data_IF_960091607494
#
_entry.id   IF_960091607494
#
_cell.length_a   1.000
_cell.length_b   1.000
_cell.length_c   1.000
_cell.angle_alpha   90.00
_cell.angle_beta   90.00
_cell.angle_gamma   90.00
#
_symmetry.space_group_name_H-M   'P 1'
#
loop_
_entity.id
_entity.type
_entity.pdbx_description
1 polymer ?
#
# COMPACT_ATOMS: atom_id res chain seq x y z
N UNK A 1 0.82 -0.88 24.01
CA UNK A 1 0.54 -2.01 25.14
C UNK A 1 -0.63 -2.05 25.72
N UNK A 2 -1.40 -0.92 26.21
CA UNK A 2 -2.66 -0.45 26.62
C UNK A 2 -3.75 -1.94 26.03
N UNK A 3 -3.71 -0.96 24.89
CA UNK A 3 -5.36 -2.11 24.21
C UNK A 3 -5.23 -3.59 24.53
N UNK A 4 -4.15 -4.21 24.11
CA UNK A 4 -3.04 -5.30 23.98
C UNK A 4 -3.59 -6.15 25.90
N UNK A 5 -3.28 -5.23 26.88
CA UNK A 5 -3.43 -5.45 28.12
C UNK A 5 -4.88 -5.81 28.52
N UNK A 6 -5.72 -4.42 28.08
CA UNK A 6 -7.37 -4.25 28.41
C UNK A 6 -7.91 -5.50 27.74
N UNK A 7 -7.38 -5.79 26.75
CA UNK A 7 -8.76 -7.17 25.14
C UNK A 7 -8.00 -8.91 25.69
N UNK A 8 -7.05 -8.88 26.23
CA UNK A 8 -6.11 -9.96 26.44
C UNK A 8 -6.98 -11.05 27.21
N UNK A 9 -7.88 -11.29 27.85
CA UNK A 9 -8.29 -12.23 28.20
C UNK A 9 -9.82 -12.05 28.01
N UNK A 10 -10.31 -11.58 26.76
CA UNK A 10 -11.61 -11.93 26.11
C UNK A 10 -11.13 -13.01 25.47
N UNK A 11 -10.34 -13.82 25.03
CA UNK A 11 -10.18 -15.50 24.43
C UNK A 11 -8.86 -16.10 24.90
N UNK A 12 -9.18 -17.45 24.73
CA UNK A 12 -8.65 -18.64 25.46
C UNK A 12 -7.05 -18.19 24.77
N UNK A 13 -6.73 -17.67 23.63
CA UNK A 13 -5.91 -17.67 22.40
C UNK A 13 -5.27 -16.01 22.47
N UNK A 14 -4.78 -15.32 23.04
CA UNK A 14 -4.14 -13.56 22.54
C UNK A 14 -3.99 -13.71 21.37
N UNK A 15 -4.23 -14.47 20.26
CA UNK A 15 -3.61 -14.19 18.75
C UNK A 15 -5.10 -14.59 18.21
N UNK A 16 -5.88 -14.57 19.14
CA UNK A 16 -7.33 -15.20 18.35
C UNK A 16 -8.45 -14.03 19.01
N UNK A 17 -8.41 -12.55 18.79
CA UNK A 17 -9.30 -11.32 19.31
C UNK A 17 -10.08 -10.98 18.43
N UNK A 18 -11.48 -10.08 18.82
CA UNK A 18 -11.83 -9.20 17.95
C UNK A 18 -11.55 -7.48 18.16
N UNK A 19 -10.66 -7.60 19.31
CA UNK A 19 -10.91 -6.04 19.87
C UNK A 19 -9.28 -5.76 19.23
N UNK A 20 -8.45 -6.44 18.77
CA UNK A 20 -7.37 -6.04 18.13
C UNK A 20 -6.72 -6.77 16.96
N UNK A 21 -5.63 -6.39 16.38
CA UNK A 21 -4.78 -7.46 15.61
C UNK A 21 -3.55 -7.37 15.48
N UNK A 22 -2.85 -8.66 15.93
CA UNK A 22 -1.64 -8.27 16.44
C UNK A 22 -0.50 -8.22 15.07
N UNK A 23 0.49 -7.91 15.29
CA UNK A 23 1.26 -7.37 13.77
C UNK A 23 1.49 -8.50 12.79
N UNK A 24 1.89 -9.44 13.13
CA UNK A 24 2.24 -10.62 12.08
C UNK A 24 0.90 -11.00 11.33
N UNK A 25 -0.10 -10.89 12.04
CA UNK A 25 -1.54 -10.90 11.25
C UNK A 25 -1.91 -10.13 10.41
N UNK A 26 -1.44 -9.00 10.74
CA UNK A 26 -2.10 -7.48 9.75
C UNK A 26 -0.75 -7.19 9.03
N UNK A 27 0.54 -7.78 8.65
CA UNK A 27 1.64 -8.19 8.18
C UNK A 27 0.79 -8.71 6.91
N UNK A 28 0.53 -10.17 6.90
CA UNK A 28 -0.03 -11.46 6.57
C UNK A 28 -1.06 -10.84 5.48
N UNK A 29 -2.07 -9.58 5.85
CA UNK A 29 -3.59 -9.25 5.30
C UNK A 29 -2.50 -7.86 4.39
N UNK A 30 -1.80 -7.12 4.23
CA UNK A 30 -1.28 -6.12 3.83
C UNK A 30 -0.59 -7.27 2.35
N UNK A 31 0.27 -8.05 2.33
CA UNK A 31 0.54 -9.00 1.91
C UNK A 31 0.48 -9.42 0.72
N UNK A 32 -1.05 -9.64 1.69
CA UNK A 32 -2.16 -10.95 0.24
C UNK A 32 -2.71 -9.65 -0.20
N UNK A 33 -3.44 -8.66 -0.40
CA UNK A 33 -4.01 -7.65 -0.70
C UNK A 33 -2.84 -6.71 -1.82
N UNK A 34 -2.03 -6.85 -1.19
CA UNK A 34 -0.78 -6.86 -2.20
C UNK A 34 -0.50 -7.20 -3.47
N UNK A 35 -0.37 -8.50 -2.96
CA UNK A 35 -0.07 -9.71 -3.74
C UNK A 35 -0.50 -9.76 -5.24
N UNK A 36 -2.23 -9.96 -4.41
CA UNK A 36 -3.31 -10.52 -5.10
C UNK A 36 -4.12 -8.72 -5.99
N UNK A 37 -4.09 -8.02 -5.93
CA UNK A 37 -4.33 -6.63 -6.58
C UNK A 37 -3.57 -5.33 -7.14
N UNK A 38 -2.55 -5.50 -6.53
CA UNK A 38 -1.15 -4.20 -7.16
C UNK A 38 -0.36 -4.86 -7.47
N UNK A 39 -0.36 -5.89 -8.51
CA UNK A 39 0.65 -6.00 -9.21
C UNK A 39 1.94 -7.31 -8.46
N UNK A 40 1.40 -7.95 -7.49
CA UNK A 40 2.51 -9.05 -7.11
C UNK A 40 2.76 -10.49 -7.66
N UNK A 41 3.51 -10.84 -7.16
CA UNK A 41 4.01 -12.12 -7.60
C UNK A 41 2.91 -13.02 -8.50
N UNK A 42 1.94 -13.16 -7.26
CA UNK A 42 0.70 -14.67 -7.27
C UNK A 42 -0.23 -13.93 -9.16
N UNK A 43 -0.42 -12.63 -9.17
CA UNK A 43 -0.63 -12.07 -10.42
C UNK A 43 0.19 -12.05 -11.49
N UNK A 44 1.43 -12.57 -11.33
CA UNK A 44 2.69 -12.52 -12.24
C UNK A 44 3.02 -11.18 -12.72
N UNK A 45 3.07 -10.14 -11.67
CA UNK A 45 3.53 -9.17 -12.09
C UNK A 45 2.45 -7.91 -12.55
N UNK A 46 0.78 -8.26 -12.34
CA UNK A 46 -0.18 -7.78 -13.28
C UNK A 46 -0.92 -7.13 -12.86
N UNK A 47 -1.79 -6.16 -13.38
CA UNK A 47 -2.89 -5.58 -12.43
C UNK A 47 -3.46 -4.67 -13.36
N UNK A 48 -4.89 -4.22 -13.14
CA UNK A 48 -5.51 -3.22 -13.96
C UNK A 48 -6.34 -2.38 -13.21
N UNK A 49 -6.96 -1.48 -13.81
CA UNK A 49 -8.16 -0.01 -12.89
C UNK A 49 -9.25 -1.31 -11.50
N UNK A 50 -9.54 -2.08 -12.35
CA UNK A 50 -10.59 -2.91 -11.27
C UNK A 50 -9.62 -3.87 -10.06
N UNK A 51 -8.61 -3.98 -10.37
CA UNK A 51 -7.35 -4.79 -9.35
C UNK A 51 -7.07 -3.70 -8.05
N UNK A 52 -6.67 -2.76 -9.12
CA UNK A 52 -6.26 -1.24 -8.25
C UNK A 52 -7.89 -0.72 -7.28
N UNK A 53 -8.84 -0.61 -7.64
CA UNK A 53 -10.11 -0.19 -6.94
C UNK A 53 -9.98 -0.92 -5.94
N UNK A 54 -10.22 -1.99 -6.29
CA UNK A 54 -10.22 -3.45 -4.86
C UNK A 54 -9.43 -3.34 -3.99
N UNK A 55 -8.47 -3.04 -4.18
CA UNK A 55 -6.67 -3.02 -3.61
C UNK A 55 -6.87 -1.96 -2.70
N UNK A 56 -7.83 -0.59 -3.11
CA UNK A 56 -7.87 0.72 -2.42
C UNK A 56 -8.94 0.51 -1.21
N UNK A 57 -9.88 -0.14 -1.71
CA UNK A 57 -11.25 -0.91 -0.68
C UNK A 57 -10.40 -1.25 0.53
N UNK A 58 -9.78 -2.50 -0.61
CA UNK A 58 -9.26 -3.38 1.44
C UNK A 58 -8.28 -2.84 2.13
N UNK A 59 -7.41 -1.68 1.30
CA UNK A 59 -6.15 -0.90 2.33
C UNK A 59 -6.82 -0.05 2.83
N UNK A 60 -7.66 0.56 2.64
CA UNK A 60 -8.98 1.60 3.42
C UNK A 60 -9.47 0.56 4.62
N UNK A 61 -10.04 -0.52 4.55
CA UNK A 61 -10.28 -1.26 5.85
C UNK A 61 -8.86 -1.51 6.75
N UNK A 62 -8.09 -2.43 6.00
CA UNK A 62 -7.01 -2.23 6.80
C UNK A 62 -6.12 -0.71 7.45
N UNK A 63 -6.43 0.04 6.66
CA UNK A 63 -6.03 1.18 7.53
C UNK A 63 -6.88 1.64 8.62
N UNK A 64 -8.18 1.79 8.65
CA UNK A 64 -9.12 1.39 9.87
C UNK A 64 -8.59 0.43 11.05
N UNK A 65 -7.99 -0.93 10.54
CA UNK A 65 -7.90 -1.29 11.89
C UNK A 65 -6.16 -1.45 12.07
N UNK A 66 -5.41 -0.74 11.43
CA UNK A 66 -4.12 -0.30 11.84
C UNK A 66 -4.55 0.27 13.16
N UNK A 67 -5.83 0.92 13.54
CA UNK A 67 -5.86 1.94 14.72
C UNK A 67 -5.91 0.71 16.18
N UNK A 68 -6.46 -0.32 15.56
CA UNK A 68 -6.23 -1.58 16.66
C UNK A 68 -5.49 -2.64 16.53
N UNK A 69 -3.70 -2.44 16.42
CA UNK A 69 -3.03 -2.56 16.36
C UNK A 69 -2.41 -3.11 17.84
N UNK A 70 -2.15 -4.28 18.34
CA UNK A 70 -1.78 -4.40 19.33
C UNK A 70 -0.41 -4.74 19.46
N UNK A 71 0.29 -4.79 20.68
CA UNK A 71 1.90 -5.64 21.02
C UNK A 71 1.43 -5.74 22.60
N UNK A 72 1.95 -6.87 22.64
CA UNK A 72 2.81 -7.85 23.66
C UNK A 72 3.83 -7.33 24.46
N UNK A 73 4.71 -7.48 23.49
CA UNK A 73 6.11 -6.47 24.16
C UNK A 73 6.81 -5.50 23.13
N UNK A 74 7.94 -4.97 23.85
CA UNK A 74 8.84 -3.92 22.89
C UNK A 74 9.40 -4.33 21.68
N UNK A 75 9.25 -5.88 21.37
CA UNK A 75 9.51 -6.49 20.26
C UNK A 75 8.35 -5.74 19.11
N UNK A 76 7.36 -6.22 19.40
CA UNK A 76 6.09 -6.67 18.81
C UNK A 76 5.60 -4.65 18.70
N UNK A 77 5.80 -3.96 19.90
CA UNK A 77 5.92 -2.56 19.59
C UNK A 77 6.43 -2.24 18.55
N UNK A 78 8.22 -1.92 18.19
CA UNK A 78 8.76 -2.25 17.06
C UNK A 78 7.68 -2.95 15.58
N UNK A 79 7.22 -3.89 15.85
CA UNK A 79 6.26 -4.72 14.48
C UNK A 79 5.50 -3.70 14.64
N UNK A 80 4.39 -3.17 14.92
CA UNK A 80 3.16 -2.31 15.32
C UNK A 80 4.04 -1.37 14.08
N UNK A 81 4.62 -0.44 14.63
CA UNK A 81 5.14 0.93 13.62
C UNK A 81 6.05 0.37 12.78
N UNK A 82 6.56 -0.42 12.08
CA UNK A 82 6.79 -1.41 10.83
C UNK A 82 6.13 -1.52 10.05
N UNK A 83 4.65 -1.92 11.35
CA UNK A 83 3.65 -2.57 10.28
C UNK A 83 2.88 -0.87 9.47
N UNK A 84 2.83 0.07 10.30
CA UNK A 84 2.51 1.43 9.77
C UNK A 84 2.97 1.83 8.96
N UNK A 85 4.56 1.67 8.96
CA UNK A 85 5.12 2.23 8.20
C UNK A 85 5.09 1.98 6.45
N UNK A 86 5.09 0.18 6.83
CA UNK A 86 4.42 -0.58 5.16
C UNK A 86 3.27 0.01 4.49
N UNK A 87 2.11 0.14 5.72
CA UNK A 87 1.07 0.69 4.92
C UNK A 87 0.84 1.90 4.17
N UNK A 88 1.72 2.73 4.69
CA UNK A 88 1.98 4.00 4.30
C UNK A 88 2.59 4.30 2.91
N UNK A 89 3.52 3.19 2.92
CA UNK A 89 4.00 2.71 1.72
C UNK A 89 3.40 2.11 0.72
N UNK A 90 2.53 0.79 0.76
CA UNK A 90 1.68 0.46 0.30
C UNK A 90 0.70 1.68 -0.41
N UNK A 91 0.20 2.19 0.15
CA UNK A 91 -1.45 3.09 0.06
C UNK A 91 -0.21 4.18 -1.14
N UNK A 92 0.83 4.72 -0.71
CA UNK A 92 1.59 5.45 -2.11
C UNK A 92 2.00 4.26 -3.24
N UNK A 93 2.88 3.14 -2.96
CA UNK A 93 2.94 2.19 -4.39
C UNK A 93 0.93 2.34 -5.11
N UNK A 94 0.01 1.90 -4.56
CA UNK A 94 -1.08 1.94 -5.08
C UNK A 94 -1.72 3.18 -5.81
N UNK A 95 -1.29 4.57 -5.07
CA UNK A 95 -1.90 5.44 -5.63
C UNK A 95 -0.92 5.72 -7.05
N UNK A 96 0.40 5.51 -7.18
CA UNK A 96 1.23 6.13 -8.04
C UNK A 96 0.93 5.40 -9.52
N UNK A 97 0.93 3.32 -9.06
CA UNK A 97 0.15 3.15 -10.03
C UNK A 97 -0.82 3.16 -10.56
N UNK A 98 -2.29 3.16 -9.79
CA UNK A 98 -3.26 3.71 -10.15
C UNK A 98 -3.23 4.93 -10.80
N UNK A 99 -2.44 6.17 -10.64
CA UNK A 99 -2.64 7.08 -11.54
C UNK A 99 -2.22 6.78 -12.70
N UNK A 100 -1.32 6.23 -13.09
CA UNK A 100 -0.24 6.12 -14.06
C UNK A 100 -0.86 5.08 -14.71
N UNK A 101 -1.82 5.81 -16.35
CA UNK A 101 -1.84 5.03 -17.54
C UNK A 101 -1.24 4.10 -18.26
N UNK A 102 -0.36 3.80 -18.41
CA UNK A 102 0.57 3.14 -18.84
C UNK A 102 1.42 1.60 -18.76
N UNK A 103 2.18 1.27 -18.92
CA UNK A 103 3.22 0.14 -18.86
C UNK A 103 4.44 0.76 -19.50
N UNK A 104 5.08 1.41 -18.29
CA UNK A 104 6.60 2.12 -18.72
C UNK A 104 7.94 0.88 -18.32
N UNK A 105 7.45 -0.21 -17.67
CA UNK A 105 8.63 -0.97 -16.94
C UNK A 105 7.79 -2.39 -17.03
N UNK A 106 7.80 -2.70 -18.31
CA UNK A 106 7.38 -4.36 -18.20
C UNK A 106 8.83 -5.30 -18.02
N UNK A 107 7.75 -5.91 -17.43
CA UNK A 107 9.19 -7.22 -16.39
C UNK A 107 8.86 -6.66 -14.80
N UNK A 108 8.50 -5.41 -14.09
CA UNK A 108 8.71 -5.39 -13.19
C UNK A 108 7.21 -5.04 -12.99
N UNK A 109 5.65 -4.52 -13.63
CA UNK A 109 5.02 -4.58 -13.08
C UNK A 109 4.24 -4.55 -14.62
N UNK A 110 2.23 -4.76 -15.08
CA UNK A 110 1.97 -4.56 -15.82
C UNK A 110 0.81 -4.03 -15.74
N UNK A 111 0.43 -2.96 -16.48
CA UNK A 111 -1.16 -2.46 -16.71
C UNK A 111 -1.72 -2.86 -17.95
N UNK A 112 -2.91 -3.88 -17.16
CA UNK A 112 -3.50 -4.88 -18.65
C UNK A 112 -4.23 -3.97 -19.74
N UNK A 113 -4.99 -2.73 -18.73
CA UNK A 113 -5.49 -2.13 -19.29
C UNK A 113 -5.05 -0.75 -19.79
N UNK A 114 -3.71 -0.99 -19.44
CA UNK A 114 -2.98 0.02 -20.44
C UNK A 114 -1.66 -0.60 -20.81
N UNK A 115 -1.28 -1.39 -21.66
CA UNK A 115 -0.44 -2.64 -21.87
C UNK A 115 1.05 -1.73 -22.49
N UNK A 116 0.48 -0.60 -22.86
CA UNK A 116 1.95 -0.35 -23.59
C UNK A 116 2.56 0.91 -23.10
N UNK A 117 3.98 1.04 -23.88
CA UNK A 117 4.62 2.43 -23.48
C UNK A 117 3.73 3.94 -24.05
N UNK A 118 3.43 4.67 -23.11
CA UNK A 118 2.59 6.07 -23.96
C UNK A 118 4.40 7.55 -23.27
N UNK A 119 4.99 7.74 -24.57
CA UNK A 119 5.68 9.16 -24.31
C UNK A 119 4.83 10.30 -24.82
N UNK A 120 3.99 10.10 -25.42
CA UNK A 120 3.15 11.37 -25.56
C UNK A 120 2.51 11.80 -23.80
N UNK A 121 2.07 11.22 -23.09
CA UNK A 121 1.39 11.55 -21.89
C UNK A 121 1.84 11.44 -20.90
N UNK A 122 3.30 10.30 -20.61
CA UNK A 122 3.15 9.86 -19.33
C UNK A 122 5.15 9.67 -19.03
N UNK A 123 5.58 10.16 -20.80
CA UNK A 123 7.74 10.89 -20.14
C UNK A 123 7.41 11.80 -19.15
N UNK A 124 7.28 11.56 -17.91
CA UNK A 124 7.07 12.50 -16.73
C UNK A 124 7.43 11.60 -15.60
N UNK A 125 7.72 12.46 -14.22
CA UNK A 125 7.80 11.61 -13.08
C UNK A 125 6.08 11.58 -12.35
N UNK A 126 6.24 10.68 -11.81
CA UNK A 126 4.53 10.81 -11.03
C UNK A 126 4.73 11.16 -9.22
N UNK A 127 4.54 12.07 -8.73
CA UNK A 127 4.64 12.65 -7.77
C UNK A 127 4.02 12.58 -6.71
N UNK A 128 3.91 12.73 -5.49
CA UNK A 128 2.91 12.68 -4.59
C UNK A 128 3.17 13.23 -3.74
N UNK A 129 2.07 14.07 -2.24
CA UNK A 129 2.15 14.77 -1.66
C UNK A 129 0.99 14.79 -0.62
N UNK A 130 1.40 14.32 0.49
CA UNK A 130 0.14 14.38 1.79
C UNK A 130 0.32 15.64 2.68
N UNK A 131 -0.85 15.69 2.57
CA UNK A 131 -1.34 17.03 3.44
C UNK A 131 -1.68 16.42 5.29
N UNK A 132 -0.61 16.29 6.10
CA UNK A 132 -0.69 16.05 7.45
C UNK A 132 -1.77 16.80 8.50
N UNK A 133 -2.30 17.52 7.82
CA UNK A 133 -3.99 18.23 8.49
C UNK A 133 -5.15 17.28 8.08
N UNK A 134 -5.24 17.09 6.90
CA UNK A 134 -6.40 16.54 6.40
C UNK A 134 -6.24 14.70 5.98
N UNK A 135 -4.89 14.36 6.16
CA UNK A 135 -4.61 13.14 5.51
C UNK A 135 -5.01 13.11 4.10
N UNK A 136 -5.07 14.06 3.13
CA UNK A 136 -5.37 13.94 2.21
C UNK A 136 -4.16 13.86 0.90
N UNK A 137 -4.16 13.21 -0.23
CA UNK A 137 -3.11 12.53 -1.29
C UNK A 137 -3.39 13.46 -2.57
N UNK A 138 -2.26 13.76 -2.58
CA UNK A 138 -2.36 14.78 -4.17
C UNK A 138 -1.24 14.00 -4.84
N UNK A 139 -1.35 13.85 -6.19
CA UNK A 139 -0.65 12.28 -7.26
C UNK A 139 -0.62 13.36 -8.47
N UNK A 140 0.24 13.94 -8.81
CA UNK A 140 0.75 14.83 -10.13
C UNK A 140 1.85 14.60 -10.87
N UNK A 141 1.88 14.79 -12.00
CA UNK A 141 2.71 14.63 -13.13
C UNK A 141 3.74 15.78 -13.11
N UNK A 142 5.02 15.92 -12.68
CA UNK A 142 6.42 16.04 -13.11
C UNK A 142 7.43 16.28 -14.28
N UNK A 143 7.40 17.12 -14.72
CA UNK A 143 8.37 16.71 -16.26
C UNK A 143 9.57 16.65 -16.44
N UNK A 144 9.91 15.36 -17.26
CA UNK A 144 11.51 15.37 -17.51
C UNK A 144 12.40 16.55 -17.86
N UNK A 145 13.15 16.51 -17.30
CA UNK A 145 14.00 18.17 -17.69
C UNK A 145 15.40 17.10 -18.46
N UNK A 146 15.35 16.82 -19.38
CA UNK A 146 16.68 16.94 -20.46
C UNK A 146 17.56 17.89 -20.22
N UNK A 147 18.99 17.85 -19.57
CA UNK A 147 20.23 18.42 -18.88
C UNK A 147 20.97 19.02 -20.51
N UNK A 148 20.76 17.42 -21.00
CA UNK A 148 22.00 17.92 -22.41
C UNK A 148 21.36 17.95 -23.37
N UNK A 149 20.18 18.01 -23.51
CA UNK A 149 19.59 17.67 -25.25
C UNK A 149 20.06 17.22 -25.96
N UNK A 150 20.24 16.25 -25.33
CA UNK A 150 20.54 14.39 -26.27
C UNK A 150 18.66 13.99 -26.37
N UNK A 151 18.47 13.98 -27.93
CA UNK A 151 17.62 13.40 -28.14
C UNK A 151 17.07 11.69 -28.17
#
# INVERSE_FOLDING_TARGET
MALFEEFKGFSTDENVNPNYIIPKQFMFRLQKLMDEYVGGAGSNFATNEASLTRGAELLGFLKEDSEKLAARDLYELLRVWENKHRLWQAEAHLRAVEFRKETRWPGYYFRTDYPTLDEENWLCFVNMKVDPATNEWSVFKRPIINMFGVE
#
